data_IF_035429304071
#
_entry.id   IF_035429304071
#
_cell.length_a   1.000
_cell.length_b   1.000
_cell.length_c   1.000
_cell.angle_alpha   90.00
_cell.angle_beta   90.00
_cell.angle_gamma   90.00
#
_symmetry.space_group_name_H-M   'P 1'
#
loop_
_entity.id
_entity.type
_entity.pdbx_description
1 polymer ?
#
# COMPACT_ATOMS: atom_id res chain seq x y z
N UNK A 1 -38.96 -16.76 19.51
CA UNK A 1 -38.26 -16.51 18.61
C UNK A 1 -38.87 -15.78 17.99
N UNK A 2 -37.97 -14.38 17.70
CA UNK A 2 -38.49 -13.04 16.79
C UNK A 2 -38.50 -13.76 15.51
N UNK A 3 -39.38 -13.58 14.70
CA UNK A 3 -39.63 -13.82 13.02
C UNK A 3 -38.76 -12.96 12.76
N UNK A 4 -37.55 -12.90 12.04
CA UNK A 4 -37.34 -11.42 11.09
C UNK A 4 -37.67 -11.57 10.08
N UNK A 5 -38.39 -10.88 9.49
CA UNK A 5 -39.23 -10.47 8.11
C UNK A 5 -38.14 -10.50 6.92
N UNK A 6 -38.39 -11.45 6.28
CA UNK A 6 -36.96 -11.79 5.01
C UNK A 6 -36.51 -10.68 4.27
N UNK A 7 -37.02 -9.45 4.04
CA UNK A 7 -36.42 -8.72 3.91
C UNK A 7 -35.47 -7.69 4.62
N UNK A 8 -35.13 -7.97 5.47
CA UNK A 8 -33.80 -7.80 6.94
C UNK A 8 -32.74 -9.04 6.81
N UNK A 9 -33.15 -9.89 5.43
CA UNK A 9 -31.69 -11.30 5.55
C UNK A 9 -30.98 -11.40 3.82
N UNK A 10 -31.15 -10.15 3.43
CA UNK A 10 -30.87 -10.08 1.94
C UNK A 10 -29.12 -9.61 2.26
N UNK A 11 -28.20 -10.90 1.58
CA UNK A 11 -26.66 -10.23 1.63
C UNK A 11 -26.28 -9.37 1.40
N UNK A 12 -25.58 -8.49 1.80
CA UNK A 12 -25.08 -7.37 1.25
C UNK A 12 -24.49 -7.78 -0.17
N UNK A 13 -24.74 -6.90 -0.93
CA UNK A 13 -24.19 -7.49 -2.36
C UNK A 13 -22.66 -6.87 -2.86
N UNK A 14 -22.69 -8.30 -2.83
CA UNK A 14 -20.44 -8.14 -2.64
C UNK A 14 -19.81 -7.25 -3.69
N UNK A 15 -20.54 -6.38 -4.65
CA UNK A 15 -20.07 -5.42 -5.57
C UNK A 15 -20.38 -4.30 -4.29
N UNK A 16 -21.17 -3.74 -3.29
CA UNK A 16 -20.46 -2.93 -2.55
C UNK A 16 -19.81 -2.76 -1.32
N UNK A 17 -19.18 -3.80 -1.22
CA UNK A 17 -18.30 -4.44 -0.35
C UNK A 17 -16.85 -3.74 -1.04
N UNK A 18 -16.85 -4.79 -2.32
CA UNK A 18 -15.50 -4.12 -3.15
C UNK A 18 -15.40 -2.66 -3.86
N UNK A 19 -15.96 -2.15 -3.72
CA UNK A 19 -16.47 -0.45 -4.16
C UNK A 19 -15.76 0.20 -3.12
N UNK A 20 -16.32 -0.04 -1.68
CA UNK A 20 -16.07 0.32 -0.43
C UNK A 20 -14.31 0.28 -0.32
N UNK A 21 -14.38 -0.63 -0.11
CA UNK A 21 -12.49 -1.14 -0.35
C UNK A 21 -12.14 -0.50 -1.18
N UNK A 22 -12.57 -0.43 -2.37
CA UNK A 22 -11.38 0.57 -3.64
C UNK A 22 -11.59 1.62 -3.02
N UNK A 23 -12.62 2.43 -2.63
CA UNK A 23 -12.81 3.93 -2.38
C UNK A 23 -12.42 4.44 -1.12
N UNK A 24 -11.91 3.24 -0.34
CA UNK A 24 -11.38 3.61 1.32
C UNK A 24 -9.89 3.74 0.51
N UNK A 25 -9.41 2.42 0.64
CA UNK A 25 -8.22 2.20 0.02
C UNK A 25 -7.13 3.41 -0.89
N UNK A 26 -7.86 3.90 -1.80
CA UNK A 26 -7.44 5.03 -2.94
C UNK A 26 -7.60 6.76 -2.13
N UNK A 27 -8.91 6.93 -1.84
CA UNK A 27 -9.00 8.35 -1.52
C UNK A 27 -8.27 8.90 -0.12
N UNK A 28 -7.85 8.38 0.62
CA UNK A 28 -6.81 8.54 1.89
C UNK A 28 -5.46 8.53 1.43
N UNK A 29 -4.93 8.29 -0.19
CA UNK A 29 -3.85 7.58 -0.51
C UNK A 29 -2.95 8.81 -1.25
N UNK A 30 -3.50 9.70 -2.21
CA UNK A 30 -3.13 10.81 -2.88
C UNK A 30 -3.41 12.02 -2.06
N UNK A 31 -3.10 13.06 -3.06
CA UNK A 31 -3.45 14.79 -2.45
C UNK A 31 -2.74 15.02 -1.31
N UNK A 32 -2.16 14.35 -0.87
CA UNK A 32 -1.49 14.89 1.10
C UNK A 32 -0.37 14.97 0.71
N UNK A 33 1.08 15.98 0.92
CA UNK A 33 2.05 15.34 1.27
C UNK A 33 2.36 14.89 2.67
N UNK A 34 3.97 14.24 2.51
CA UNK A 34 4.51 13.15 3.56
C UNK A 34 4.58 14.05 4.88
N UNK A 35 3.85 14.07 5.87
CA UNK A 35 2.96 14.87 6.75
C UNK A 35 4.22 14.20 8.28
N UNK A 36 4.24 12.54 8.36
CA UNK A 36 4.17 11.95 9.52
C UNK A 36 5.62 11.76 9.15
N UNK A 37 6.96 11.99 9.94
CA UNK A 37 8.20 11.31 9.98
C UNK A 37 8.35 10.17 9.54
N UNK A 38 7.54 9.59 9.68
CA UNK A 38 7.80 7.95 8.87
C UNK A 38 7.57 7.89 8.01
N UNK A 39 6.48 8.51 7.18
CA UNK A 39 6.10 8.45 5.90
C UNK A 39 7.47 9.57 4.70
N UNK A 40 7.83 10.41 5.59
CA UNK A 40 9.30 11.17 4.95
C UNK A 40 10.43 10.01 5.29
N UNK A 41 10.73 9.42 6.52
CA UNK A 41 11.80 8.31 6.25
C UNK A 41 11.60 7.17 5.44
N UNK A 42 10.65 6.98 5.08
CA UNK A 42 9.49 5.56 4.17
C UNK A 42 10.33 5.94 2.96
N UNK A 43 9.50 7.07 2.30
CA UNK A 43 10.20 7.68 0.75
C UNK A 43 11.39 8.19 0.76
N UNK A 44 11.83 9.58 1.66
CA UNK A 44 13.75 9.39 1.39
C UNK A 44 14.25 7.79 1.09
N UNK A 45 14.46 6.65 2.45
CA UNK A 45 14.93 5.27 1.87
C UNK A 45 14.47 4.63 0.35
N UNK A 46 13.18 4.77 0.23
CA UNK A 46 12.71 4.25 -1.48
C UNK A 46 13.45 5.46 -2.40
N UNK A 47 13.81 6.52 -2.23
CA UNK A 47 14.74 7.57 -3.38
C UNK A 47 15.73 7.38 -3.23
N UNK A 48 16.89 6.73 -1.92
CA UNK A 48 18.18 6.85 -1.92
C UNK A 48 18.40 5.44 -2.77
N UNK A 49 17.54 4.00 -2.49
CA UNK A 49 17.18 3.12 -3.16
C UNK A 49 17.25 2.95 -4.99
N UNK A 50 16.46 3.93 -4.97
CA UNK A 50 15.81 4.15 -6.66
C UNK A 50 17.23 4.98 -7.28
N UNK A 51 18.16 5.49 -7.02
CA UNK A 51 19.16 7.02 -7.12
C UNK A 51 20.30 6.34 -6.86
N UNK A 52 20.74 5.49 -6.05
CA UNK A 52 21.54 4.46 -5.55
C UNK A 52 22.52 3.65 -6.56
N UNK A 53 23.58 2.69 -5.79
CA UNK A 53 23.96 1.75 -6.38
C UNK A 53 23.52 0.72 -6.07
N UNK A 54 23.97 -0.70 -6.49
CA UNK A 54 23.47 -1.91 -6.46
C UNK A 54 23.63 -2.58 -4.92
N UNK A 55 24.75 -1.74 -3.98
CA UNK A 55 24.80 -1.69 -2.36
C UNK A 55 23.20 -1.35 -1.88
N UNK A 56 22.60 -0.16 -2.07
CA UNK A 56 21.76 -0.01 -1.26
C UNK A 56 20.70 -0.76 -1.55
N UNK A 57 20.27 -1.71 -2.62
CA UNK A 57 19.67 -2.23 -2.96
C UNK A 57 19.51 -3.69 -1.54
N UNK A 58 20.77 -3.92 -1.22
CA UNK A 58 21.20 -4.50 0.03
C UNK A 58 20.72 -4.37 1.22
N UNK A 59 21.03 -3.30 1.44
CA UNK A 59 21.35 -2.25 2.58
C UNK A 59 20.67 -0.96 2.47
N UNK A 60 19.13 -0.36 2.70
CA UNK A 60 18.18 0.29 2.10
C UNK A 60 18.73 1.18 4.08
N UNK A 61 18.97 2.76 2.92
CA UNK A 61 19.41 3.63 4.02
C UNK A 61 19.17 5.06 3.85
N UNK A 62 19.24 5.69 4.57
CA UNK A 62 19.10 7.50 4.34
C UNK A 62 19.77 8.08 3.87
N UNK A 63 19.67 9.14 2.99
CA UNK A 63 20.76 10.07 2.67
C UNK A 63 21.38 10.78 3.91
N UNK A 64 22.57 10.33 3.55
CA UNK A 64 23.49 11.12 5.42
C UNK A 64 23.36 10.39 6.77
N UNK A 65 22.44 9.15 6.63
CA UNK A 65 22.79 8.37 7.61
C UNK A 65 22.73 6.85 7.37
N UNK A 66 24.54 6.40 7.70
CA UNK A 66 24.82 5.04 7.19
C UNK A 66 23.83 3.82 8.03
N UNK A 67 23.06 4.30 8.93
CA UNK A 67 21.60 3.38 9.47
C UNK A 67 20.83 2.63 8.43
N UNK A 68 20.61 1.05 8.58
CA UNK A 68 19.93 0.78 7.47
C UNK A 68 18.30 1.17 8.27
N UNK A 69 17.77 1.29 7.45
CA UNK A 69 16.34 1.39 7.52
C UNK A 69 15.55 -0.14 8.37
N UNK A 70 16.41 -1.11 8.21
CA UNK A 70 15.66 -2.30 8.24
C UNK A 70 15.05 -3.35 7.46
N UNK A 71 13.79 -4.12 7.52
CA UNK A 71 13.75 -4.78 6.19
C UNK A 71 14.07 -4.17 4.77
N UNK A 72 15.07 -4.72 4.06
CA UNK A 72 14.97 -4.24 2.51
C UNK A 72 13.89 -4.39 1.31
N UNK A 73 12.28 -5.71 1.71
CA UNK A 73 11.17 -5.82 0.82
C UNK A 73 10.47 -4.59 0.63
N UNK A 74 10.25 -3.29 1.58
CA UNK A 74 9.00 -2.51 1.90
C UNK A 74 9.97 -1.55 0.49
N UNK A 75 11.17 -1.45 0.95
CA UNK A 75 11.77 -0.52 -0.02
C UNK A 75 12.44 -0.94 -1.33
N UNK A 76 12.52 -2.38 -1.85
CA UNK A 76 12.77 -2.82 -3.24
C UNK A 76 11.35 -2.25 -3.76
N UNK A 77 10.09 -2.61 -3.36
CA UNK A 77 8.50 -2.93 -3.62
C UNK A 77 8.30 -0.93 -3.85
N UNK A 78 8.87 -0.05 -3.00
CA UNK A 78 8.70 1.33 -2.95
C UNK A 78 9.28 2.12 -4.31
N UNK A 79 10.74 1.58 -4.16
CA UNK A 79 11.71 2.32 -5.54
C UNK A 79 11.63 1.60 -6.82
N UNK A 80 11.15 0.32 -7.32
CA UNK A 80 10.66 -0.42 -8.08
C UNK A 80 9.35 0.42 -8.85
N UNK A 81 8.28 0.87 -7.67
CA UNK A 81 7.43 1.81 -8.50
C UNK A 81 7.70 3.26 -8.23
N UNK A 82 8.48 3.60 -7.85
CA UNK A 82 9.32 4.74 -7.84
C UNK A 82 9.98 5.22 -9.92
N UNK A 83 10.19 3.84 -9.94
CA UNK A 83 11.24 4.05 -11.10
C UNK A 83 9.67 3.51 -12.59
N UNK A 84 8.79 2.51 -12.32
CA UNK A 84 7.85 2.43 -13.46
C UNK A 84 6.93 3.85 -13.30
N UNK A 85 6.53 4.16 -12.35
CA UNK A 85 4.97 4.76 -12.21
C UNK A 85 5.90 6.50 -11.64
N UNK A 86 7.11 6.84 -11.18
CA UNK A 86 7.16 7.92 -11.20
C UNK A 86 7.51 9.45 -12.47
N UNK A 87 7.25 8.64 -13.68
CA UNK A 87 7.17 9.71 -14.68
C UNK A 87 5.72 10.21 -14.68
N UNK A 88 4.65 9.67 -14.13
CA UNK A 88 3.38 9.12 -14.94
C UNK A 88 2.60 10.33 -13.62
N UNK A 89 2.83 9.82 -12.27
CA UNK A 89 1.92 10.30 -10.92
C UNK A 89 2.88 11.35 -10.02
N UNK A 90 4.41 11.15 -10.24
CA UNK A 90 5.03 11.82 -9.27
C UNK A 90 5.53 10.71 -8.38
N UNK A 91 7.19 10.68 -7.92
CA UNK A 91 7.72 10.07 -7.39
C UNK A 91 6.76 9.61 -5.24
N UNK A 92 6.35 10.52 -5.20
CA UNK A 92 6.07 10.58 -3.55
C UNK A 92 4.58 9.48 -3.84
N UNK A 93 3.95 9.99 -5.27
CA UNK A 93 2.35 8.98 -5.05
C UNK A 93 3.24 7.85 -5.87
N UNK A 94 3.73 7.57 -6.57
CA UNK A 94 4.27 6.04 -7.01
C UNK A 94 4.73 5.12 -5.85
N UNK A 95 5.62 5.72 -4.85
CA UNK A 95 6.05 5.31 -3.76
C UNK A 95 4.38 4.91 -2.52
N UNK A 96 3.64 5.48 -2.72
CA UNK A 96 2.69 5.18 -1.57
C UNK A 96 1.97 3.95 -2.29
N UNK A 97 2.04 3.60 -3.74
CA UNK A 97 1.31 2.63 -4.30
C UNK A 97 1.72 1.18 -3.80
N UNK A 98 2.66 1.55 -3.30
CA UNK A 98 3.56 0.09 -2.01
C UNK A 98 2.52 -0.42 -1.38
N UNK A 99 1.93 0.49 -0.50
CA UNK A 99 0.66 0.32 0.51
C UNK A 99 -0.54 0.22 0.06
N UNK A 100 -0.76 0.89 -1.05
CA UNK A 100 -2.10 0.34 -1.96
C UNK A 100 -2.47 -1.17 -2.22
N UNK A 101 -0.83 -1.62 -2.82
CA UNK A 101 -0.83 -3.20 -3.32
C UNK A 101 -0.51 -4.01 -1.80
N UNK A 102 -0.58 -3.48 -1.35
CA UNK A 102 -0.02 -4.79 0.26
C UNK A 102 -2.03 -4.31 0.52
N UNK A 103 -2.14 -3.51 0.91
CA UNK A 103 -3.77 -2.97 1.01
C UNK A 103 -4.79 -4.06 0.35
N UNK A 104 -4.47 -3.92 -0.83
CA UNK A 104 -5.33 -4.76 -1.80
C UNK A 104 -5.30 -6.20 -1.85
N UNK A 105 -4.18 -6.86 -1.85
CA UNK A 105 -3.91 -8.09 -1.53
C UNK A 105 -4.05 -8.73 -0.74
N UNK A 106 -3.82 -8.13 0.86
CA UNK A 106 -4.64 -8.39 1.93
C UNK A 106 -6.04 -8.39 1.96
N UNK A 107 -6.78 -7.50 1.58
CA UNK A 107 -7.89 -7.53 1.31
C UNK A 107 -9.09 -9.05 0.55
N UNK A 108 -8.18 -9.01 -1.05
CA UNK A 108 -7.96 -10.34 -1.35
C UNK A 108 -7.99 -11.23 -1.00
N UNK A 109 -6.45 -11.40 -0.22
CA UNK A 109 -6.44 -12.92 0.25
C UNK A 109 -7.49 -13.38 1.35
N UNK A 110 -8.09 -12.00 2.39
CA UNK A 110 -9.21 -12.69 3.57
C UNK A 110 -10.17 -12.69 3.02
N UNK A 111 -10.67 -12.16 1.63
CA UNK A 111 -11.52 -12.28 1.06
C UNK A 111 -12.20 -13.85 0.21
N UNK A 112 -10.85 -14.22 -0.27
CA UNK A 112 -10.74 -15.20 -0.79
C UNK A 112 -10.99 -16.62 -0.01
N UNK A 113 -9.88 -16.68 1.42
CA UNK A 113 -9.80 -17.00 2.89
C UNK A 113 -11.41 -17.45 3.16
N UNK A 114 -12.16 -16.29 3.53
CA UNK A 114 -13.92 -16.29 3.86
C UNK A 114 -14.29 -17.13 3.06
N UNK A 115 -14.28 -16.76 1.69
CA UNK A 115 -14.87 -17.47 0.63
C UNK A 115 -14.94 -19.39 0.05
N UNK A 116 -13.82 -19.74 0.61
CA UNK A 116 -12.99 -20.86 0.61
C UNK A 116 -13.74 -21.48 2.28
N UNK A 117 -13.72 -21.19 3.19
CA UNK A 117 -14.12 -20.91 4.19
C UNK A 117 -15.77 -21.32 4.41
N UNK A 118 -16.37 -20.73 3.85
CA UNK A 118 -17.97 -20.84 4.17
C UNK A 118 -18.38 -21.32 2.66
#
# INVERSE_FOLDING_TARGET
MVKLTAAATTSIPRIIIFALTIIYGLAGLFARDPWKNEDAIGFGGMWTLNQGNALDWIVPHLAGRDASLGAPFPFWLGASLIDIFGPLIGDTNAARLYSAICFFSAALAIWYATYLLG
#
